data_IF_502582530491
#
_entry.id   IF_502582530491
#
_cell.length_a   1.000
_cell.length_b   1.000
_cell.length_c   1.000
_cell.angle_alpha   90.00
_cell.angle_beta   90.00
_cell.angle_gamma   90.00
#
_symmetry.space_group_name_H-M   'P 1'
#
loop_
_entity.id
_entity.type
_entity.pdbx_description
1 polymer ?
#
# COMPACT_ATOMS: atom_id res chain seq x y z
N UNK A 1 -14.06 17.94 0.11
CA UNK A 1 -14.31 17.53 -1.07
C UNK A 1 -15.99 17.27 -1.97
N UNK A 2 -16.52 16.48 -0.77
CA UNK A 2 -18.15 16.05 -1.13
C UNK A 2 -19.36 17.41 -1.65
N UNK A 3 -19.09 18.23 -1.39
CA UNK A 3 -19.85 19.57 -1.42
C UNK A 3 -19.28 20.35 -2.79
N UNK A 4 -17.75 20.06 -3.17
CA UNK A 4 -16.94 20.78 -3.87
C UNK A 4 -17.60 21.26 -4.92
N UNK A 5 -17.28 22.04 -6.11
CA UNK A 5 -17.46 22.37 -7.11
C UNK A 5 -16.68 20.76 -8.34
N UNK A 6 -16.94 20.66 -9.38
CA UNK A 6 -16.24 19.38 -10.20
C UNK A 6 -15.01 20.02 -10.52
N UNK A 7 -14.34 21.37 -10.65
CA UNK A 7 -13.42 22.15 -11.32
C UNK A 7 -12.47 22.07 -9.65
N UNK A 8 -12.97 22.31 -8.99
CA UNK A 8 -12.18 21.97 -7.38
C UNK A 8 -12.08 20.75 -7.31
N UNK A 9 -12.11 19.88 -7.65
CA UNK A 9 -12.56 17.87 -7.59
C UNK A 9 -11.49 17.42 -8.54
N UNK A 10 -11.55 18.36 -9.62
CA UNK A 10 -10.30 18.00 -10.81
C UNK A 10 -8.90 18.75 -10.47
N UNK A 11 -9.16 19.27 -9.65
CA UNK A 11 -7.59 20.27 -9.45
C UNK A 11 -6.86 19.35 -8.45
N UNK A 12 -5.50 19.40 -9.38
CA UNK A 12 -4.13 18.69 -8.54
C UNK A 12 -4.20 18.91 -7.21
N UNK A 13 -4.00 20.48 -7.23
CA UNK A 13 -3.17 21.16 -5.77
C UNK A 13 -4.38 20.39 -4.20
N UNK A 14 -5.90 21.25 -5.18
CA UNK A 14 -6.52 20.66 -4.16
C UNK A 14 -6.74 19.06 -3.57
N UNK A 15 -6.80 18.21 -4.45
CA UNK A 15 -7.02 16.61 -4.67
C UNK A 15 -5.74 16.30 -3.51
N UNK A 16 -4.72 16.93 -4.12
CA UNK A 16 -3.31 16.40 -2.80
C UNK A 16 -3.66 16.98 -1.63
N UNK A 17 -3.73 18.06 -1.15
CA UNK A 17 -4.67 19.10 0.28
C UNK A 17 -5.34 18.26 0.82
N UNK A 18 -6.31 17.50 -0.09
CA UNK A 18 -7.63 17.04 0.50
C UNK A 18 -6.80 15.71 1.04
N UNK A 19 -6.23 14.61 -0.06
CA UNK A 19 -5.86 13.64 -0.03
C UNK A 19 -4.75 13.94 1.22
N UNK A 20 -4.01 15.05 1.94
CA UNK A 20 -3.10 14.68 3.06
C UNK A 20 -4.06 14.76 4.49
N UNK A 21 -5.10 15.52 3.85
CA UNK A 21 -5.85 15.13 5.30
C UNK A 21 -6.48 14.41 5.30
N UNK A 22 -7.24 13.42 4.54
CA UNK A 22 -7.80 12.49 4.70
C UNK A 22 -7.99 11.56 2.85
N UNK A 23 -7.07 10.18 3.30
CA UNK A 23 -7.18 9.62 1.99
C UNK A 23 -8.47 9.03 2.10
N UNK A 24 -9.43 8.93 2.64
CA UNK A 24 -10.48 8.97 1.68
C UNK A 24 -11.32 9.75 1.09
N UNK A 25 -10.62 10.63 0.65
CA UNK A 25 -10.66 11.91 -0.08
C UNK A 25 -10.87 11.55 -1.26
N UNK A 26 -9.96 10.63 -1.90
CA UNK A 26 -9.61 10.02 -3.12
C UNK A 26 -10.85 9.54 -3.79
N UNK A 27 -11.72 9.02 -3.63
CA UNK A 27 -13.15 8.70 -3.94
C UNK A 27 -14.17 9.74 -4.60
N UNK A 28 -13.62 10.93 -3.90
CA UNK A 28 -14.37 12.27 -4.44
C UNK A 28 -13.69 12.78 -4.98
N UNK A 29 -12.30 12.64 -5.92
CA UNK A 29 -11.81 13.60 -7.28
C UNK A 29 -12.45 13.10 -8.29
N UNK A 30 -12.17 13.82 -9.01
CA UNK A 30 -12.52 13.83 -10.09
C UNK A 30 -11.67 14.44 -11.51
N UNK A 31 -11.78 13.92 -12.86
CA UNK A 31 -10.97 14.29 -13.79
C UNK A 31 -9.91 13.30 -13.98
N UNK A 32 -9.61 12.03 -13.07
CA UNK A 32 -8.74 11.32 -13.59
C UNK A 32 -8.05 11.32 -12.31
N UNK A 33 -7.82 12.16 -11.29
CA UNK A 33 -6.90 11.95 -10.28
C UNK A 33 -6.94 11.09 -8.94
N UNK A 34 -8.25 10.24 -9.30
CA UNK A 34 -8.23 9.21 -8.78
C UNK A 34 -7.19 8.04 -9.06
N UNK A 35 -6.81 8.77 -10.34
CA UNK A 35 -5.90 7.43 -10.78
C UNK A 35 -4.21 8.15 -11.16
N UNK A 36 -4.27 9.30 -10.49
CA UNK A 36 -2.87 10.00 -10.58
C UNK A 36 -2.36 9.11 -9.54
N UNK A 37 -1.01 8.69 -10.12
CA UNK A 37 0.28 7.97 -9.23
C UNK A 37 0.70 8.72 -8.03
N UNK A 38 0.80 10.43 -8.38
CA UNK A 38 1.40 11.04 -7.02
C UNK A 38 0.47 11.17 -6.33
N UNK A 39 -1.29 11.35 -6.03
CA UNK A 39 -2.20 11.11 -5.51
C UNK A 39 -2.28 9.86 -4.94
N UNK A 40 -2.17 8.86 -5.47
CA UNK A 40 -2.07 8.01 -4.92
C UNK A 40 -1.10 7.06 -3.89
N UNK A 41 -0.05 7.70 -3.90
CA UNK A 41 1.52 7.51 -3.41
C UNK A 41 1.03 8.26 -2.14
N UNK A 42 0.52 9.38 -1.76
CA UNK A 42 0.41 10.36 -1.03
C UNK A 42 -0.98 9.59 -0.13
N UNK A 43 -1.67 9.46 -0.70
CA UNK A 43 -3.08 8.24 -0.12
C UNK A 43 -2.22 7.63 0.53
N UNK A 44 -1.66 6.62 0.13
CA UNK A 44 -1.00 5.29 0.73
C UNK A 44 -0.01 5.53 1.63
N UNK A 45 0.72 6.50 1.59
CA UNK A 45 1.17 7.09 2.80
C UNK A 45 0.79 7.21 4.14
N UNK A 46 -0.65 7.84 3.99
CA UNK A 46 -1.09 7.95 5.34
C UNK A 46 -1.62 7.09 5.55
N UNK A 47 -2.50 6.10 4.74
CA UNK A 47 -3.05 5.06 4.77
C UNK A 47 -3.19 3.54 3.94
N UNK A 48 -2.39 2.20 4.64
CA UNK A 48 -2.50 1.38 3.16
C UNK A 48 -3.41 0.83 3.29
N UNK A 49 -4.79 0.84 4.09
CA UNK A 49 -6.04 -0.04 3.49
C UNK A 49 -6.39 0.74 2.48
N UNK A 50 -6.11 1.78 2.05
CA UNK A 50 -6.96 2.68 0.70
C UNK A 50 -6.31 2.30 -0.52
N UNK A 51 -5.45 1.25 -0.48
CA UNK A 51 -5.07 0.67 -1.26
C UNK A 51 -6.57 -0.56 -1.98
N UNK A 52 -7.38 -0.75 -1.54
CA UNK A 52 -8.29 -1.50 -1.93
C UNK A 52 -9.29 -0.86 -2.47
N UNK A 53 -9.72 0.75 -2.42
CA UNK A 53 -10.40 1.59 -3.21
C UNK A 53 -9.30 1.82 -4.53
N UNK A 54 -8.30 1.15 -4.86
CA UNK A 54 -7.62 2.04 -5.86
C UNK A 54 -8.08 0.99 -7.39
N UNK A 55 -7.87 1.62 -7.96
CA UNK A 55 -8.34 0.96 -9.88
C UNK A 55 -6.78 -0.30 -10.03
N UNK A 56 -7.25 -1.05 -10.72
CA UNK A 56 -6.32 -2.27 -11.17
C UNK A 56 -4.87 -1.55 -11.40
N UNK A 57 -4.72 -1.08 -12.08
CA UNK A 57 -3.41 -0.77 -12.82
C UNK A 57 -2.80 -0.15 -11.02
N UNK A 58 -3.27 0.41 -10.28
CA UNK A 58 -2.54 0.99 -9.34
C UNK A 58 -2.35 0.09 -8.07
N UNK A 59 -3.51 -1.06 -8.49
CA UNK A 59 -2.99 -2.41 -7.20
C UNK A 59 -1.75 -3.37 -7.97
N UNK A 60 -1.58 -3.39 -9.08
CA UNK A 60 -0.43 -3.68 -10.02
C UNK A 60 0.59 -2.29 -9.62
N UNK A 61 0.80 -1.86 -9.47
CA UNK A 61 1.92 -0.87 -9.69
C UNK A 61 2.86 -1.05 -7.99
N UNK A 62 3.92 -1.85 -8.48
CA UNK A 62 5.23 -2.60 -7.33
C UNK A 62 5.10 -1.54 -6.14
N UNK A 63 5.38 0.09 -6.76
CA UNK A 63 5.84 0.79 -5.68
C UNK A 63 4.55 1.73 -4.97
N UNK A 64 3.57 1.61 -5.31
CA UNK A 64 2.31 1.79 -4.89
C UNK A 64 1.91 0.93 -3.54
N UNK A 65 1.91 -0.31 -4.10
CA UNK A 65 1.99 -1.19 -2.86
C UNK A 65 2.95 -2.01 -2.22
N UNK A 66 4.44 -1.81 -2.22
CA UNK A 66 4.81 -1.39 -1.48
C UNK A 66 4.72 -0.74 -0.17
N UNK A 67 4.60 0.50 -0.78
CA UNK A 67 4.50 1.65 0.32
C UNK A 67 3.29 1.54 1.25
N UNK A 68 1.93 0.99 0.59
CA UNK A 68 1.01 0.34 1.39
C UNK A 68 1.06 -0.45 2.46
N UNK A 69 1.91 -1.87 1.53
CA UNK A 69 2.06 -2.48 3.06
C UNK A 69 3.29 -2.14 4.04
N UNK A 70 4.16 -0.89 3.81
CA UNK A 70 5.09 -0.17 4.91
C UNK A 70 4.29 0.54 5.95
N UNK A 71 3.11 0.56 5.50
CA UNK A 71 1.99 1.25 6.47
C UNK A 71 1.36 0.29 7.67
N UNK A 72 0.77 -0.62 6.07
CA UNK A 72 -0.04 -1.64 6.63
C UNK A 72 0.23 -2.69 5.99
N UNK A 73 1.05 -3.84 6.36
CA UNK A 73 1.01 -5.54 6.05
C UNK A 73 -0.17 -6.35 5.75
N UNK A 74 -1.28 -5.56 5.95
CA UNK A 74 -2.45 -6.31 5.72
C UNK A 74 -3.09 -5.53 4.01
N UNK A 75 -2.53 -4.37 3.90
CA UNK A 75 -2.84 -4.04 2.10
C UNK A 75 -2.39 -5.15 1.26
N UNK A 76 -1.27 -6.18 1.62
CA UNK A 76 -0.84 -6.93 0.61
C UNK A 76 -1.82 -7.95 0.10
N UNK A 77 -3.03 -8.05 0.64
CA UNK A 77 -4.07 -8.96 0.17
C UNK A 77 -4.96 -8.30 -0.68
N UNK A 78 -4.72 -6.94 -1.21
CA UNK A 78 -5.83 -6.31 -2.25
C UNK A 78 -4.76 -5.75 -3.36
N UNK A 79 -2.96 -6.33 -3.17
CA UNK A 79 -2.26 -6.19 -4.63
C UNK A 79 -3.39 -7.03 -5.69
N UNK A 80 -2.16 -6.77 -6.95
CA UNK A 80 -2.69 -7.97 -8.07
C UNK A 80 -1.99 -9.47 -8.03
N UNK A 81 -2.81 -10.43 -8.49
CA UNK A 81 -2.32 -11.52 -8.25
C UNK A 81 -1.17 -12.06 -8.67
N UNK A 82 -1.13 -10.99 -9.99
CA UNK A 82 0.46 -11.01 -10.51
C UNK A 82 1.61 -10.56 -10.01
N UNK A 83 1.60 -9.73 -9.08
CA UNK A 83 2.50 -9.57 -7.91
C UNK A 83 3.04 -10.30 -6.77
N UNK A 84 1.71 -10.62 -6.40
CA UNK A 84 1.77 -11.48 -5.82
C UNK A 84 1.82 -12.92 -5.65
N UNK A 85 2.09 -13.38 -7.21
CA UNK A 85 3.39 -14.65 -7.44
C UNK A 85 4.62 -13.92 -7.85
N UNK A 86 5.04 -12.92 -7.46
CA UNK A 86 6.06 -12.02 -7.95
C UNK A 86 6.89 -12.73 -6.65
N UNK A 87 7.85 -13.54 -6.24
CA UNK A 87 8.67 -13.97 -5.21
C UNK A 87 9.48 -12.93 -4.60
N UNK A 88 10.26 -11.79 -5.83
CA UNK A 88 11.35 -10.91 -5.39
C UNK A 88 10.64 -9.83 -4.84
N UNK A 89 8.74 -9.67 -5.49
CA UNK A 89 8.13 -8.64 -4.59
C UNK A 89 7.68 -8.88 -2.96
N UNK A 90 7.11 -10.22 -3.20
CA UNK A 90 6.34 -10.71 -1.79
C UNK A 90 7.61 -11.01 -0.42
N UNK A 91 9.20 -11.13 -1.10
CA UNK A 91 10.20 -10.78 -0.04
C UNK A 91 10.64 -9.81 0.11
N UNK A 92 10.38 -8.83 -0.38
CA UNK A 92 10.85 -7.11 -0.35
C UNK A 92 9.50 -6.59 0.45
N UNK A 93 8.29 -7.18 0.44
CA UNK A 93 7.58 -6.48 1.06
C UNK A 93 6.86 -7.02 2.50
N UNK A 94 7.28 -8.49 2.31
CA UNK A 94 7.64 -8.79 4.37
C UNK A 94 9.07 -8.42 4.94
N UNK A 95 9.62 -8.24 3.71
CA UNK A 95 10.74 -7.53 4.60
C UNK A 95 10.63 -5.96 4.95
N UNK A 96 9.82 -5.43 4.41
CA UNK A 96 9.67 -4.07 4.62
C UNK A 96 8.49 -3.89 6.17
N UNK A 97 7.81 -4.94 6.13
CA UNK A 97 6.97 -4.76 6.91
C UNK A 97 6.15 -6.56 7.52
N UNK A 98 7.02 -6.83 8.56
CA UNK A 98 6.62 -8.31 9.35
C UNK A 98 5.25 -9.18 9.16
N UNK A 99 4.01 -7.74 9.27
CA UNK A 99 2.70 -8.35 9.43
C UNK A 99 2.13 -8.78 8.08
N UNK A 100 3.16 -8.45 6.87
CA UNK A 100 2.52 -8.82 5.92
C UNK A 100 2.18 -10.04 5.74
N UNK A 101 3.22 -10.74 5.66
CA UNK A 101 3.39 -12.42 6.28
C UNK A 101 2.30 -13.11 6.47
N UNK A 102 1.38 -12.85 7.54
CA UNK A 102 0.30 -13.28 7.98
C UNK A 102 -0.65 -13.08 6.52
N UNK A 103 -0.37 -12.49 5.56
CA UNK A 103 -1.37 -12.13 4.18
C UNK A 103 -1.01 -12.38 2.97
N UNK A 104 -0.08 -12.99 3.00
CA UNK A 104 0.97 -13.54 2.02
C UNK A 104 0.02 -14.40 1.27
N UNK A 105 0.12 -15.34 0.56
CA UNK A 105 -0.62 -16.91 0.04
C UNK A 105 0.40 -17.90 0.53
N UNK A 106 -0.26 -18.67 0.81
CA UNK A 106 -0.08 -20.10 1.46
C UNK A 106 1.31 -20.63 0.98
N UNK A 107 1.53 -20.46 -0.35
CA UNK A 107 2.99 -20.41 -1.02
C UNK A 107 4.14 -20.02 -0.69
N UNK A 108 3.85 -18.56 -0.05
CA UNK A 108 4.78 -17.90 0.30
C UNK A 108 4.91 -18.12 1.84
N UNK A 109 4.00 -18.48 2.21
CA UNK A 109 4.46 -18.98 3.77
C UNK A 109 5.08 -20.13 4.03
N UNK A 110 5.26 -21.05 3.02
CA UNK A 110 6.11 -22.02 3.25
C UNK A 110 7.23 -22.05 3.33
N UNK A 111 7.39 -20.55 2.16
CA UNK A 111 8.43 -20.68 1.61
C UNK A 111 9.96 -20.07 2.93
N UNK A 112 11.20 -20.76 3.18
CA UNK A 112 12.20 -21.26 4.14
C UNK A 112 12.63 -19.56 4.00
N UNK A 113 13.16 -19.09 2.67
CA UNK A 113 13.80 -17.07 2.98
C UNK A 113 12.86 -16.59 3.52
N UNK A 114 11.26 -16.51 3.06
CA UNK A 114 10.52 -15.43 3.87
C UNK A 114 10.52 -15.32 5.18
N UNK A 115 10.39 -16.85 5.81
CA UNK A 115 9.97 -17.31 6.99
C UNK A 115 11.09 -17.13 7.61
N UNK A 116 12.87 -17.27 7.51
CA UNK A 116 13.46 -17.53 7.84
C UNK A 116 14.16 -15.46 8.28
N UNK A 117 13.54 -14.87 7.39
CA UNK A 117 13.41 -13.09 7.42
C UNK A 117 12.61 -12.72 8.39
N UNK A 118 11.28 -13.42 8.18
CA UNK A 118 10.11 -12.70 9.49
C UNK A 118 11.14 -12.93 10.78
N UNK A 119 11.55 -13.93 11.10
CA UNK A 119 11.97 -14.74 12.38
C UNK A 119 13.46 -14.08 12.82
N UNK A 120 14.30 -13.53 12.03
CA UNK A 120 15.31 -13.10 11.96
C UNK A 120 15.44 -11.52 12.51
N UNK A 121 14.12 -10.69 11.42
CA UNK A 121 13.74 -9.14 11.92
C UNK A 121 12.91 -9.35 12.95
N UNK A 122 12.17 -9.89 13.68
CA UNK A 122 11.50 -10.14 15.00
C UNK A 122 12.60 -10.15 15.88
N UNK A 123 13.75 -10.89 16.08
CA UNK A 123 14.85 -11.07 16.97
C UNK A 123 15.97 -9.65 16.62
N UNK A 124 16.17 -9.15 15.65
CA UNK A 124 17.06 -8.32 15.92
C UNK A 124 16.59 -6.67 16.25
N UNK A 125 14.92 -6.66 16.28
CA UNK A 125 14.03 -5.20 16.83
C UNK A 125 13.64 -5.56 18.31
N UNK A 126 14.02 -7.01 18.92
CA UNK A 126 13.84 -7.28 20.19
C UNK A 126 15.10 -7.06 20.94
N UNK A 127 16.08 -6.93 20.57
CA UNK A 127 17.65 -6.60 20.94
C UNK A 127 17.77 -4.89 21.16
N UNK A 128 17.38 -3.98 20.90
CA UNK A 128 17.23 -2.88 21.22
C UNK A 128 16.38 -1.84 22.18
N UNK A 129 15.89 -2.78 23.29
CA UNK A 129 15.24 -2.49 24.52
C UNK A 129 16.13 -3.06 25.33
N UNK A 130 17.26 -2.45 25.67
CA UNK A 130 17.65 -2.79 27.10
C UNK A 130 18.43 -1.73 27.27
#
# INVERSE_FOLDING_TARGET
LRHAPMDLRADREVAMAAVRQNARALKHLAGGLDADRGVLLEAVKQRGEVLAEFPAHARADREIVLEAVRQDGRALRHADDQLLGDHGFVQEAVGRHEGAFWHTSDIFRRDRQVCAKVVLGCRERGASTV
#
